data_IF_545474056710
#
_entry.id   IF_545474056710
#
_cell.length_a   1.000
_cell.length_b   1.000
_cell.length_c   1.000
_cell.angle_alpha   90.00
_cell.angle_beta   90.00
_cell.angle_gamma   90.00
#
_symmetry.space_group_name_H-M   'P 1'
#
loop_
_entity.id
_entity.type
_entity.pdbx_description
1 polymer ?
#
# COMPACT_ATOMS: atom_id res chain seq x y z
N UNK A 1 17.14 -1.09 8.84
CA UNK A 1 16.51 -1.51 9.28
C UNK A 1 15.14 -1.42 8.50
N UNK A 2 14.45 -2.57 7.92
CA UNK A 2 13.19 -3.09 6.87
C UNK A 2 12.15 -1.98 7.89
N UNK A 3 11.40 -0.89 7.38
CA UNK A 3 10.22 -0.31 8.24
C UNK A 3 9.11 -1.19 8.46
N UNK A 4 9.01 -1.97 9.41
CA UNK A 4 7.60 -2.79 9.85
C UNK A 4 6.44 -2.28 10.17
N UNK A 5 6.31 -0.89 10.06
CA UNK A 5 5.42 0.24 10.48
C UNK A 5 4.28 -0.08 9.50
N UNK A 6 2.77 0.13 9.93
CA UNK A 6 1.65 -0.26 8.95
C UNK A 6 0.76 0.74 9.18
N UNK A 7 0.18 1.61 8.28
CA UNK A 7 -1.32 2.50 8.95
C UNK A 7 -2.37 1.37 9.06
N UNK A 8 -3.24 2.00 10.44
CA UNK A 8 -4.52 0.78 10.51
C UNK A 8 -5.52 1.47 10.74
N UNK A 9 -5.58 3.26 10.99
CA UNK A 9 -7.06 4.35 11.01
C UNK A 9 -6.37 5.27 10.62
N UNK A 10 -6.77 6.27 9.29
CA UNK A 10 -6.84 7.30 9.12
C UNK A 10 -7.51 7.89 10.03
N UNK A 11 -6.99 9.20 11.11
CA UNK A 11 -7.67 10.29 12.48
C UNK A 11 -7.94 11.23 11.91
N UNK A 12 -6.99 12.16 10.67
CA UNK A 12 -6.93 13.00 10.26
C UNK A 12 -6.91 13.36 8.99
N UNK A 13 -6.21 14.51 8.13
CA UNK A 13 -6.20 14.88 6.58
C UNK A 13 -4.35 14.26 6.85
N UNK A 14 -3.61 14.77 7.84
CA UNK A 14 -2.31 14.62 7.95
C UNK A 14 -2.56 14.06 9.20
N UNK A 15 -3.22 12.90 10.07
CA UNK A 15 -2.80 11.70 10.33
C UNK A 15 -3.21 10.16 10.60
N UNK A 16 -2.58 10.01 10.82
CA UNK A 16 -2.93 8.28 10.97
C UNK A 16 -2.65 7.82 12.19
N UNK A 17 -3.00 6.19 12.34
CA UNK A 17 -2.70 5.28 13.61
C UNK A 17 -1.75 4.61 12.92
N UNK A 18 -0.60 4.32 13.51
CA UNK A 18 0.32 3.33 12.84
C UNK A 18 0.13 2.15 13.89
N UNK A 19 0.90 1.49 13.38
CA UNK A 19 1.29 0.24 14.26
C UNK A 19 2.65 -0.47 13.79
N UNK A 20 3.68 -0.44 14.84
CA UNK A 20 5.01 -0.96 14.64
C UNK A 20 4.98 -2.85 14.87
N UNK A 21 5.17 -3.53 13.68
CA UNK A 21 5.38 -4.77 14.03
C UNK A 21 6.10 -5.20 15.11
N UNK A 22 7.78 -4.43 15.16
CA UNK A 22 9.05 -4.73 15.76
C UNK A 22 8.86 -4.47 17.13
N UNK A 23 7.81 -3.38 17.88
CA UNK A 23 7.52 -3.49 19.26
C UNK A 23 6.36 -3.68 19.44
N UNK A 24 5.64 -3.95 18.76
CA UNK A 24 4.29 -3.93 18.90
C UNK A 24 3.21 -3.25 19.59
N UNK A 25 3.74 -1.79 19.06
CA UNK A 25 2.91 -0.51 19.66
C UNK A 25 2.60 0.40 19.00
N UNK A 26 1.36 0.61 19.04
CA UNK A 26 0.70 1.81 18.46
C UNK A 26 1.40 3.20 18.67
N UNK A 27 0.94 3.88 17.98
CA UNK A 27 1.61 5.12 17.40
C UNK A 27 0.89 6.07 16.30
N UNK A 28 1.25 7.51 16.47
CA UNK A 28 0.15 8.14 15.47
C UNK A 28 1.45 9.03 14.62
N UNK A 29 1.33 8.71 13.78
CA UNK A 29 2.50 9.14 12.21
C UNK A 29 1.44 10.30 11.77
N UNK A 30 2.23 11.65 11.81
CA UNK A 30 1.75 13.25 11.18
C UNK A 30 2.44 12.44 9.99
N UNK A 31 2.21 13.40 9.32
CA UNK A 31 1.84 13.39 7.17
C UNK A 31 2.75 14.93 7.26
N UNK A 32 3.99 15.61 6.58
CA UNK A 32 4.34 16.66 5.87
C UNK A 32 5.35 16.66 5.00
N UNK A 33 4.23 15.98 4.32
CA UNK A 33 4.74 15.96 2.66
C UNK A 33 3.60 17.04 2.11
N UNK A 34 4.20 17.62 0.64
CA UNK A 34 3.81 18.45 -0.15
C UNK A 34 2.58 18.64 -0.57
N UNK A 35 1.85 17.29 -0.17
CA UNK A 35 0.69 16.90 -0.25
C UNK A 35 -0.45 17.12 0.84
N UNK A 36 0.11 17.77 2.17
CA UNK A 36 -0.41 17.56 3.09
C UNK A 36 -0.93 19.29 3.51
N UNK A 37 -2.12 19.39 4.41
CA UNK A 37 -2.58 20.77 4.90
C UNK A 37 -2.05 21.47 5.32
N UNK A 38 -0.66 21.37 5.97
CA UNK A 38 0.04 21.85 6.74
C UNK A 38 1.16 22.62 5.59
N UNK A 39 1.14 22.06 4.56
CA UNK A 39 1.94 22.91 3.44
C UNK A 39 1.58 24.10 2.94
N UNK A 40 0.75 24.67 3.17
CA UNK A 40 0.38 26.35 3.19
C UNK A 40 -0.19 26.48 1.61
N UNK A 41 -0.41 25.77 0.45
CA UNK A 41 -0.95 25.64 -0.77
C UNK A 41 -2.21 25.33 -0.52
N UNK A 42 -3.10 26.25 -1.30
CA UNK A 42 -4.84 26.35 -1.46
C UNK A 42 -4.87 24.91 -2.58
N UNK A 43 -4.68 23.76 -2.50
CA UNK A 43 -4.59 22.74 -3.46
C UNK A 43 -5.67 22.04 -3.14
N UNK A 44 -6.77 22.12 -4.27
CA UNK A 44 -7.74 21.41 -4.58
C UNK A 44 -7.54 20.02 -4.72
N UNK A 45 -8.25 19.47 -3.22
CA UNK A 45 -8.13 17.93 -2.32
C UNK A 45 -8.51 16.82 -2.90
N UNK A 46 -8.81 16.42 -4.29
CA UNK A 46 -8.88 15.21 -5.21
C UNK A 46 -7.73 15.10 -6.63
N UNK A 47 -7.85 16.65 -7.34
CA UNK A 47 -7.38 16.74 -8.80
C UNK A 47 -5.99 15.65 -8.61
N UNK A 48 -4.84 16.21 -7.91
CA UNK A 48 -3.78 15.70 -8.71
C UNK A 48 -3.43 14.36 -8.00
N UNK A 49 -4.24 13.62 -7.11
CA UNK A 49 -4.07 12.25 -6.88
C UNK A 49 -4.80 11.85 -7.85
N UNK A 50 -5.82 12.41 -8.20
CA UNK A 50 -6.62 11.73 -9.60
C UNK A 50 -5.28 11.96 -10.98
N UNK A 51 -4.94 12.87 -10.84
CA UNK A 51 -3.95 13.19 -12.11
C UNK A 51 -3.08 12.87 -12.29
N UNK A 52 -2.03 12.30 -10.99
CA UNK A 52 -0.75 11.50 -10.53
C UNK A 52 -1.68 9.89 -11.12
N UNK A 53 -2.72 9.43 -10.29
CA UNK A 53 -3.42 8.23 -11.04
C UNK A 53 -3.71 7.91 -12.46
N UNK A 54 -4.33 9.04 -13.03
CA UNK A 54 -5.16 9.17 -14.29
C UNK A 54 -3.33 9.30 -15.16
N UNK A 55 -2.56 9.88 -14.87
CA UNK A 55 -1.00 10.67 -15.67
C UNK A 55 -0.44 9.16 -16.08
N UNK A 56 -0.45 8.14 -14.89
CA UNK A 56 -0.23 7.02 -14.98
C UNK A 56 -0.44 6.21 -15.77
N UNK A 57 -1.99 6.35 -15.45
CA UNK A 57 -2.86 5.55 -16.63
C UNK A 57 -3.33 5.61 -18.05
N UNK A 58 -2.60 6.84 -17.90
CA UNK A 58 -2.83 7.60 -19.75
C UNK A 58 -1.05 7.66 -20.31
N UNK A 59 -0.29 8.05 -19.59
CA UNK A 59 0.95 8.20 -19.96
C UNK A 59 1.68 6.69 -20.43
N UNK A 60 1.39 5.98 -19.49
CA UNK A 60 2.04 4.34 -19.20
C UNK A 60 1.30 3.78 -20.94
N UNK A 61 0.12 3.96 -21.41
CA UNK A 61 -0.48 3.36 -22.67
C UNK A 61 0.00 4.31 -23.89
N UNK A 62 0.39 4.90 -23.65
CA UNK A 62 0.64 6.48 -24.18
C UNK A 62 1.94 6.03 -25.02
N UNK A 63 3.31 5.51 -24.06
CA UNK A 63 4.65 5.24 -24.06
C UNK A 63 4.49 3.81 -24.67
N UNK A 64 3.48 2.97 -24.02
CA UNK A 64 3.78 1.40 -24.30
C UNK A 64 3.07 1.30 -26.12
N UNK A 65 2.19 1.93 -26.47
CA UNK A 65 1.67 2.38 -27.74
C UNK A 65 3.02 2.68 -28.94
N UNK A 66 3.96 3.92 -28.51
CA UNK A 66 5.03 4.10 -29.31
C UNK A 66 6.39 2.54 -29.27
N UNK A 67 6.08 1.92 -27.88
CA UNK A 67 7.45 0.52 -28.11
C UNK A 67 6.77 -0.65 -29.00
N UNK A 68 6.86 -0.45 -30.11
CA UNK A 68 6.71 -1.64 -31.17
C UNK A 68 7.36 -2.77 -30.13
N UNK A 69 7.17 -3.51 -29.28
CA UNK A 69 8.16 -4.60 -28.34
C UNK A 69 8.51 -5.68 -29.60
N UNK A 70 10.06 -4.70 -29.65
CA UNK A 70 10.62 -5.78 -30.71
C UNK A 70 11.02 -7.20 -29.59
N UNK A 71 10.70 -7.98 -30.60
CA UNK A 71 10.52 -9.58 -30.39
C UNK A 71 12.09 -10.10 -30.56
N UNK A 72 12.86 -9.65 -29.31
CA UNK A 72 14.53 -9.98 -29.10
C UNK A 72 13.77 -11.24 -28.06
N UNK A 73 13.15 -11.85 -27.45
CA UNK A 73 13.33 -12.23 -26.28
C UNK A 73 11.90 -13.65 -26.12
N UNK A 74 11.57 -14.58 -26.03
CA UNK A 74 10.29 -15.54 -25.54
C UNK A 74 9.76 -14.50 -24.55
N UNK A 75 8.26 -14.61 -24.69
CA UNK A 75 7.15 -13.95 -23.98
C UNK A 75 6.91 -14.34 -22.86
N UNK A 76 7.64 -15.35 -22.21
CA UNK A 76 7.13 -15.22 -20.96
C UNK A 76 8.08 -14.04 -19.80
N UNK A 77 9.69 -14.24 -20.70
CA UNK A 77 10.84 -13.04 -20.33
C UNK A 77 9.64 -11.53 -20.52
N UNK A 78 9.46 -11.46 -21.47
CA UNK A 78 8.93 -9.97 -21.88
C UNK A 78 8.00 -9.67 -20.45
N UNK A 79 6.74 -10.97 -20.62
CA UNK A 79 6.02 -11.32 -19.46
C UNK A 79 6.66 -10.31 -18.22
N UNK A 80 7.94 -11.35 -18.06
CA UNK A 80 8.29 -11.03 -16.25
C UNK A 80 8.92 -9.19 -16.41
N UNK A 81 9.79 -9.27 -17.34
CA UNK A 81 10.20 -7.98 -16.94
C UNK A 81 9.24 -6.66 -17.56
N UNK A 82 8.11 -6.72 -18.58
CA UNK A 82 7.00 -5.80 -18.26
C UNK A 82 6.67 -5.84 -16.74
N UNK A 83 5.99 -6.95 -15.93
CA UNK A 83 5.51 -7.24 -14.50
C UNK A 83 6.56 -6.41 -13.44
N UNK A 84 8.13 -6.78 -13.41
CA UNK A 84 8.77 -6.07 -13.06
C UNK A 84 9.09 -4.58 -13.00
N UNK A 85 9.24 -4.20 -14.04
CA UNK A 85 9.39 -2.84 -14.35
C UNK A 85 8.34 -2.55 -13.75
N UNK A 86 6.65 -2.58 -13.97
CA UNK A 86 5.62 -2.12 -13.33
C UNK A 86 5.09 -2.03 -11.78
N UNK A 87 5.50 -2.85 -11.89
CA UNK A 87 6.06 -3.20 -9.98
C UNK A 87 6.60 -2.23 -9.46
N UNK A 88 8.29 -2.12 -9.61
CA UNK A 88 9.06 -1.76 -8.97
C UNK A 88 8.86 -0.06 -9.44
N UNK A 89 7.78 0.62 -10.33
CA UNK A 89 7.66 2.01 -10.88
C UNK A 89 6.52 1.77 -9.53
N UNK A 90 5.18 1.46 -9.25
CA UNK A 90 4.66 1.29 -8.28
C UNK A 90 5.17 1.32 -6.91
N UNK A 91 6.04 0.72 -6.42
CA UNK A 91 6.69 0.52 -5.53
C UNK A 91 7.65 2.05 -5.41
N UNK A 92 8.25 2.56 -6.28
CA UNK A 92 8.86 3.83 -6.35
C UNK A 92 8.14 4.91 -5.68
N UNK A 93 6.79 4.96 -6.83
CA UNK A 93 5.29 6.06 -6.44
C UNK A 93 5.29 6.00 -5.04
N UNK A 94 5.02 4.53 -4.32
CA UNK A 94 4.33 4.66 -3.19
C UNK A 94 5.24 5.14 -1.98
N UNK A 95 6.78 5.25 -2.92
CA UNK A 95 7.83 5.58 -1.47
C UNK A 95 7.77 6.78 -1.75
N UNK A 96 7.67 7.62 -2.64
CA UNK A 96 7.76 9.05 -3.11
C UNK A 96 6.22 9.58 -2.30
N UNK A 97 5.29 9.32 -2.24
CA UNK A 97 4.39 9.71 -2.07
C UNK A 97 3.95 8.95 -0.26
N UNK A 98 4.54 8.29 0.28
CA UNK A 98 3.72 7.73 1.12
C UNK A 98 5.35 7.52 2.26
N UNK A 99 6.26 7.53 1.90
CA UNK A 99 7.36 7.21 3.09
C UNK A 99 8.18 8.52 3.06
N UNK A 100 8.21 9.49 1.82
CA UNK A 100 8.73 10.74 1.65
C UNK A 100 7.95 11.39 2.96
N UNK A 101 6.33 11.37 2.34
CA UNK A 101 5.37 12.36 3.27
C UNK A 101 5.62 11.90 4.90
N UNK A 102 6.29 11.05 5.43
CA UNK A 102 6.05 11.27 7.08
C UNK A 102 6.64 12.18 7.75
N UNK A 103 5.92 12.80 8.25
CA UNK A 103 6.87 13.86 9.26
C UNK A 103 7.35 13.39 10.87
N UNK A 104 6.33 13.71 11.72
CA UNK A 104 6.63 13.50 13.16
C UNK A 104 5.65 12.15 13.62
N UNK A 105 6.49 11.22 14.50
CA UNK A 105 5.80 10.51 15.01
C UNK A 105 5.58 10.77 16.96
N UNK A 106 4.56 10.75 16.88
CA UNK A 106 3.99 11.01 18.56
C UNK A 106 3.68 9.46 19.40
N UNK A 107 4.30 8.78 19.92
CA UNK A 107 4.09 7.53 20.84
C UNK A 107 3.29 8.67 22.00
N UNK A 108 2.34 7.95 22.22
CA UNK A 108 0.87 8.34 23.16
C UNK A 108 0.53 6.74 23.55
N UNK A 109 -0.36 6.72 24.76
CA UNK A 109 -0.91 5.68 25.55
C UNK A 109 -2.08 5.69 24.89
N UNK A 110 -2.81 4.43 24.64
CA UNK A 110 -3.74 4.32 23.76
C UNK A 110 -4.81 3.83 24.63
N UNK A 111 -6.22 4.55 24.62
CA UNK A 111 -7.12 3.99 25.66
C UNK A 111 -7.61 2.67 24.89
N UNK A 112 -8.51 1.72 25.93
CA UNK A 112 -9.22 0.99 25.18
C UNK A 112 -10.48 1.32 24.09
N UNK A 113 -10.96 2.35 23.89
CA UNK A 113 -11.96 2.80 23.41
C UNK A 113 -11.36 2.90 21.83
N UNK A 114 -10.36 3.62 21.76
CA UNK A 114 -9.43 4.16 21.01
C UNK A 114 -9.00 2.48 19.92
N UNK A 115 -8.76 1.61 20.59
CA UNK A 115 -8.13 0.55 19.97
C UNK A 115 -8.85 -0.19 19.31
N UNK A 116 -10.76 -0.50 19.82
CA UNK A 116 -11.60 -1.15 19.38
C UNK A 116 -12.20 -0.10 18.32
N UNK A 117 -11.96 1.19 18.22
CA UNK A 117 -12.21 1.97 17.30
C UNK A 117 -11.20 1.47 15.78
N UNK A 118 -9.76 1.07 16.05
CA UNK A 118 -8.57 0.58 14.96
C UNK A 118 -9.21 -0.20 14.75
N UNK A 119 -9.53 -1.66 15.53
CA UNK A 119 -10.08 -3.16 15.42
C UNK A 119 -11.23 -3.26 14.90
N UNK A 120 -11.85 -2.37 14.77
CA UNK A 120 -13.05 -1.91 13.70
C UNK A 120 -12.91 -2.00 12.24
N UNK A 121 -11.88 -1.00 12.37
CA UNK A 121 -11.66 -0.52 10.60
C UNK A 121 -11.25 -1.61 9.80
N UNK A 122 -10.39 -2.86 10.71
CA UNK A 122 -9.88 -3.70 10.44
C UNK A 122 -10.86 -4.50 8.87
N UNK A 123 -12.39 -4.58 9.04
CA UNK A 123 -13.06 -4.62 8.33
C UNK A 123 -12.80 -4.29 7.22
N UNK A 124 -12.72 -3.01 6.66
CA UNK A 124 -12.27 -2.21 5.66
C UNK A 124 -11.04 -2.93 4.82
N UNK A 125 -10.35 -3.55 5.49
CA UNK A 125 -8.73 -3.42 5.05
C UNK A 125 -8.72 -5.17 4.54
N UNK A 126 -9.60 -6.08 5.09
CA UNK A 126 -10.28 -7.48 4.69
C UNK A 126 -10.13 -7.76 3.17
N UNK A 127 -10.96 -6.70 2.39
CA UNK A 127 -10.94 -7.09 1.08
C UNK A 127 -9.56 -6.26 0.23
N UNK A 128 -8.74 -5.82 0.53
CA UNK A 128 -7.84 -5.51 0.25
C UNK A 128 -7.08 -6.84 0.50
N UNK A 129 -6.58 -7.24 1.56
CA UNK A 129 -5.70 -8.52 1.51
C UNK A 129 -5.85 -9.62 0.61
N UNK A 130 -7.51 -9.71 0.65
CA UNK A 130 -7.99 -10.59 -0.28
C UNK A 130 -7.57 -10.65 -1.60
N UNK A 131 -7.29 -8.92 -2.19
CA UNK A 131 -7.50 -8.14 -3.71
C UNK A 131 -5.94 -8.87 -3.75
N UNK A 132 -5.33 -8.46 -3.42
CA UNK A 132 -3.69 -8.25 -3.08
C UNK A 132 -3.21 -9.85 -3.74
N UNK A 133 -4.04 -11.29 -3.03
CA UNK A 133 -3.96 -12.53 -2.91
C UNK A 133 -4.25 -12.84 -4.15
N UNK A 134 -5.59 -12.71 -4.92
CA UNK A 134 -6.11 -13.07 -5.48
C UNK A 134 -5.61 -12.82 -6.90
N UNK A 135 -4.87 -11.16 -6.72
CA UNK A 135 -3.76 -11.08 -8.08
C UNK A 135 -2.81 -11.84 -8.20
N UNK A 136 -1.85 -11.74 -7.03
CA UNK A 136 -1.07 -12.72 -6.76
C UNK A 136 -1.35 -14.26 -7.75
N UNK A 137 -2.53 -15.02 -7.26
CA UNK A 137 -2.59 -15.70 -8.17
C UNK A 137 -2.91 -16.10 -9.80
N UNK A 138 -3.51 -15.18 -9.59
CA UNK A 138 -3.56 -14.69 -11.32
C UNK A 138 -2.86 -14.05 -11.89
N UNK A 139 -1.91 -13.61 -11.42
CA UNK A 139 -0.51 -13.31 -12.38
C UNK A 139 0.40 -14.79 -12.59
N UNK A 140 0.28 -15.21 -11.30
CA UNK A 140 0.74 -16.76 -11.60
C UNK A 140 0.44 -17.47 -12.62
N UNK A 141 -0.71 -17.71 -12.50
CA UNK A 141 -1.30 -18.35 -13.82
C UNK A 141 -1.64 -17.85 -15.31
N UNK A 142 -1.23 -16.38 -15.51
CA UNK A 142 -1.01 -15.76 -16.48
C UNK A 142 0.50 -16.09 -16.76
N UNK A 143 1.24 -15.84 -15.99
CA UNK A 143 2.46 -16.57 -16.43
C UNK A 143 2.72 -17.62 -16.96
N UNK A 144 1.93 -18.85 -16.38
CA UNK A 144 2.11 -20.39 -16.65
C UNK A 144 1.63 -20.29 -17.92
N UNK A 145 0.73 -19.34 -18.30
CA UNK A 145 -0.12 -19.76 -19.24
C UNK A 145 0.92 -18.64 -20.72
N UNK A 146 1.31 -17.76 -20.55
CA UNK A 146 2.38 -17.13 -21.48
C UNK A 146 3.68 -18.26 -21.22
N UNK A 147 4.27 -18.98 -20.82
CA UNK A 147 4.79 -19.96 -21.06
C UNK A 147 4.52 -20.46 -22.52
N UNK A 148 3.18 -20.67 -23.05
CA UNK A 148 2.33 -21.64 -24.45
C UNK A 148 2.04 -20.56 -25.30
N UNK A 149 2.34 -19.30 -25.15
CA UNK A 149 1.61 -17.71 -26.12
C UNK A 149 3.17 -18.02 -27.36
N UNK A 150 2.43 -17.66 -28.24
CA UNK A 150 3.27 -17.00 -29.43
C UNK A 150 3.61 -15.84 -29.34
N UNK A 151 2.55 -15.11 -29.45
CA UNK A 151 2.48 -13.83 -28.73
C UNK A 151 1.84 -12.89 -28.07
N UNK A 152 2.16 -11.97 -27.75
CA UNK A 152 0.91 -11.13 -27.02
C UNK A 152 0.57 -10.14 -27.52
N UNK A 153 -0.84 -9.73 -27.22
CA UNK A 153 -1.33 -8.39 -27.86
C UNK A 153 -0.55 -6.82 -27.25
N UNK A 154 -0.93 -6.01 -27.95
CA UNK A 154 -0.66 -4.79 -27.35
C UNK A 154 -1.23 -4.39 -26.07
N UNK A 155 -2.58 -4.64 -26.36
CA UNK A 155 -3.84 -4.58 -25.17
C UNK A 155 -3.35 -5.53 -23.70
N UNK A 156 -3.26 -6.25 -24.16
CA UNK A 156 -2.48 -7.37 -22.60
C UNK A 156 -1.73 -6.77 -22.28
N UNK A 157 -0.69 -6.23 -23.02
CA UNK A 157 0.63 -5.69 -23.02
C UNK A 157 0.19 -4.38 -21.75
N UNK A 158 -0.99 -3.71 -22.19
CA UNK A 158 -1.13 -2.19 -21.29
C UNK A 158 -1.98 -2.86 -19.82
N UNK A 159 -2.58 -3.84 -20.23
CA UNK A 159 -3.35 -4.36 -19.20
C UNK A 159 -2.33 -4.94 -18.14
N UNK A 160 -1.66 -5.75 -18.34
CA UNK A 160 -0.53 -6.27 -17.23
C UNK A 160 -0.06 -4.82 -16.92
N UNK A 161 0.81 -4.29 -17.12
CA UNK A 161 1.37 -3.06 -16.98
C UNK A 161 0.57 -2.11 -16.11
N UNK A 162 -0.70 -2.10 -16.20
CA UNK A 162 -1.74 -1.11 -15.12
C UNK A 162 -1.54 -2.34 -13.83
N UNK A 163 -2.23 -3.30 -14.50
CA UNK A 163 -2.38 -4.18 -13.30
C UNK A 163 -0.89 -4.21 -12.40
N UNK A 164 -0.02 -4.60 -12.98
CA UNK A 164 1.32 -4.77 -11.60
C UNK A 164 1.86 -3.80 -11.58
N UNK A 165 1.48 -2.51 -12.23
CA UNK A 165 1.68 -1.23 -11.36
C UNK A 165 0.96 -0.79 -9.77
N UNK A 166 -0.45 -1.02 -10.33
CA UNK A 166 -1.67 -1.46 -9.40
C UNK A 166 -1.27 -1.63 -7.87
N UNK A 167 -1.13 -2.84 -7.94
CA UNK A 167 -0.68 -3.76 -7.24
C UNK A 167 0.54 -3.90 -6.57
N UNK A 168 1.71 -2.99 -7.23
CA UNK A 168 2.60 -2.77 -6.86
C UNK A 168 2.29 -0.87 -5.62
N UNK A 169 1.68 -0.52 -5.94
CA UNK A 169 0.96 0.70 -5.20
C UNK A 169 0.51 0.50 -3.92
N UNK A 170 -0.43 -0.46 -4.26
CA UNK A 170 -1.32 -0.97 -3.12
C UNK A 170 -0.69 -1.99 -2.20
N UNK A 171 0.46 -2.74 -2.37
CA UNK A 171 1.52 -3.65 -1.79
C UNK A 171 2.39 -2.69 -0.97
N UNK A 172 2.70 -1.55 -1.84
CA UNK A 172 4.23 -0.89 -0.98
C UNK A 172 2.88 0.58 -0.01
N UNK A 173 1.84 1.05 -0.49
CA UNK A 173 1.56 1.87 0.05
C UNK A 173 0.95 1.39 1.29
N UNK A 174 0.12 0.17 1.47
CA UNK A 174 -0.68 -0.21 2.37
C UNK A 174 -0.09 -0.96 3.05
N UNK A 175 0.11 -1.65 2.69
CA UNK A 175 1.02 -3.44 3.04
C UNK A 175 -0.42 -4.25 3.85
N UNK A 176 -1.03 -4.62 2.70
CA UNK A 176 -2.38 -5.38 3.44
C UNK A 176 -2.02 -6.34 4.38
N UNK A 177 -1.18 -7.38 4.08
CA UNK A 177 -0.76 -8.63 4.62
C UNK A 177 -0.53 -8.33 6.33
N UNK A 178 0.67 -7.02 6.33
CA UNK A 178 0.99 -6.57 7.47
C UNK A 178 -0.26 -6.10 8.38
N UNK A 179 -0.72 -5.27 7.64
CA UNK A 179 -1.75 -4.87 8.58
C UNK A 179 -3.15 -5.93 9.43
N UNK A 180 -3.44 -7.04 8.37
CA UNK A 180 -3.70 -7.95 8.90
C UNK A 180 -2.96 -8.85 9.99
N UNK A 181 -1.39 -9.17 9.79
CA UNK A 181 -1.02 -9.10 10.80
C UNK A 181 -1.34 -8.41 12.23
N UNK A 182 -1.32 -7.20 12.21
CA UNK A 182 -1.10 -6.52 13.19
C UNK A 182 -2.18 -6.25 14.04
N UNK A 183 -3.56 -5.88 13.22
CA UNK A 183 -4.73 -6.81 13.69
C UNK A 183 -5.15 -7.67 14.55
N UNK A 184 -4.65 -8.65 14.21
CA UNK A 184 -4.29 -10.13 15.13
C UNK A 184 -3.70 -9.83 16.33
N UNK A 185 -2.68 -9.08 16.38
CA UNK A 185 -1.65 -8.63 17.60
C UNK A 185 -2.67 -7.67 18.56
N UNK A 186 -2.83 -7.00 18.24
CA UNK A 186 -3.66 -5.49 18.37
C UNK A 186 -4.97 -6.32 19.47
N UNK A 187 -5.56 -7.29 18.69
CA UNK A 187 -6.81 -7.99 18.98
C UNK A 187 -6.63 -9.28 20.08
N UNK A 188 -5.40 -9.65 20.12
CA UNK A 188 -4.74 -10.56 21.32
C UNK A 188 -4.34 -9.46 22.60
N UNK A 189 -3.40 -8.41 22.03
CA UNK A 189 -2.87 -7.61 23.26
C UNK A 189 -4.17 -7.05 23.70
N UNK A 190 -5.79 -6.86 23.31
CA UNK A 190 -6.41 -6.15 23.80
C UNK A 190 -7.64 -7.39 24.95
N UNK A 191 -7.30 -8.47 24.79
CA UNK A 191 -7.91 -9.52 25.08
C UNK A 191 -7.19 -9.81 26.34
N UNK A 192 -5.92 -9.52 26.76
CA UNK A 192 -5.10 -9.82 27.52
C UNK A 192 -5.09 -8.44 28.33
N UNK A 193 -5.94 -7.71 28.46
CA UNK A 193 -5.65 -6.67 29.37
C UNK A 193 -4.73 -5.21 29.17
N UNK A 194 -3.77 -5.17 28.27
CA UNK A 194 -3.04 -4.38 27.91
C UNK A 194 -3.27 -2.93 28.08
N UNK A 195 -4.63 -2.36 27.34
CA UNK A 195 -5.49 -1.26 27.42
C UNK A 195 -6.46 -0.98 28.77
N UNK A 196 -6.92 -1.52 29.43
CA UNK A 196 -7.54 -1.53 30.84
C UNK A 196 -6.64 -0.56 31.46
N UNK A 197 -7.51 0.32 32.32
CA UNK A 197 -6.66 1.90 32.96
C UNK A 197 -6.28 0.86 33.99
N UNK A 198 -6.51 -0.66 34.95
CA UNK A 198 -5.67 -1.08 36.20
C UNK A 198 -4.13 -0.96 35.73
N UNK A 199 -3.74 -1.29 34.59
CA UNK A 199 -2.70 -1.71 34.02
C UNK A 199 -1.60 -0.26 34.18
N UNK A 200 -2.84 0.68 34.17
CA UNK A 200 -1.75 2.49 33.85
C UNK A 200 -1.48 3.39 35.21
N UNK A 201 -2.34 2.35 36.35
CA UNK A 201 -1.69 2.79 37.95
C UNK A 201 -0.53 1.90 38.25
N UNK A 202 0.12 0.83 38.16
CA UNK A 202 0.94 -0.02 38.56
C UNK A 202 2.23 0.15 38.20
N UNK A 203 3.11 1.70 37.30
CA UNK A 203 4.04 1.65 36.64
C UNK A 203 4.21 3.39 36.65
N UNK A 204 4.28 3.70 38.20
CA UNK A 204 4.69 5.01 38.80
C UNK A 204 5.31 4.82 39.69
#
# INVERSE_FOLDING_TARGET
MKNKTVPLLKIASDKSIYFDLSTQELFIQEFEGPFTEKAGGSYSKSTTWSISMLGGMVIIPLLAKQFKFVSFMPIYLTVLYISGASWFLGKFLANILVEKSKGQITKRIFKKEEVVKVLKNSKNLIPLAWLERLFFVGYIVFFLFSLSMEDISTEIAIELILFCFGIGLIHYSVHPLRQRKAFRILKRQLKAGKFDEQYMTETD
#
